data_IF_729995815454
#
_entry.id   IF_729995815454
#
_cell.length_a   1.000
_cell.length_b   1.000
_cell.length_c   1.000
_cell.angle_alpha   90.00
_cell.angle_beta   90.00
_cell.angle_gamma   90.00
#
_symmetry.space_group_name_H-M   'P 1'
#
loop_
_entity.id
_entity.type
_entity.pdbx_description
1 polymer ?
#
# COMPACT_ATOMS: atom_id res chain seq x y z
N UNK A 1 -3.54 19.87 12.36
CA UNK A 1 -2.92 18.99 12.92
C UNK A 1 -2.22 18.10 12.25
N UNK A 2 -1.02 17.43 12.79
CA UNK A 2 -0.59 16.85 12.01
C UNK A 2 -1.26 15.55 11.64
N UNK A 3 -1.93 14.79 10.16
CA UNK A 3 -2.73 13.72 9.64
C UNK A 3 -2.21 12.48 10.23
N UNK A 4 -3.59 11.96 11.24
CA UNK A 4 -3.07 10.81 12.18
C UNK A 4 -2.38 9.85 10.92
N UNK A 5 -0.99 9.26 11.69
CA UNK A 5 -0.33 8.29 11.13
C UNK A 5 -1.58 7.13 10.88
N UNK A 6 -0.93 6.48 9.54
CA UNK A 6 -2.21 5.28 9.11
C UNK A 6 -1.92 4.11 9.72
N UNK A 7 -2.39 2.87 10.16
CA UNK A 7 -2.00 1.95 11.36
C UNK A 7 -2.89 0.67 10.21
N UNK A 8 -2.36 0.48 9.28
CA UNK A 8 -2.70 -0.91 8.25
C UNK A 8 -3.17 -1.95 9.01
N UNK A 9 -4.30 -2.98 8.43
CA UNK A 9 -4.81 -3.69 9.49
C UNK A 9 -4.24 -4.98 8.42
N UNK A 10 -4.43 -6.22 9.44
CA UNK A 10 -3.62 -7.63 8.61
C UNK A 10 -4.29 -7.94 7.11
N UNK A 11 -5.23 -7.87 7.24
CA UNK A 11 -5.93 -7.73 6.06
C UNK A 11 -5.54 -6.82 5.07
N UNK A 12 -5.47 -5.67 5.45
CA UNK A 12 -5.07 -4.44 4.28
C UNK A 12 -3.39 -5.08 4.06
N UNK A 13 -2.22 -5.30 4.41
CA UNK A 13 -1.33 -6.09 4.65
C UNK A 13 -0.96 -6.55 3.57
N UNK A 14 -2.08 -8.31 4.03
CA UNK A 14 -2.13 -9.24 3.58
C UNK A 14 -2.42 -9.32 1.32
N UNK A 15 -3.51 -8.30 1.61
CA UNK A 15 -3.92 -7.38 0.32
C UNK A 15 -2.50 -6.95 -0.70
N UNK A 16 -1.80 -6.04 0.66
CA UNK A 16 -0.87 -4.93 -0.76
C UNK A 16 0.63 -6.05 -0.83
N UNK A 17 0.74 -7.07 -0.19
CA UNK A 17 1.42 -7.84 -0.41
C UNK A 17 1.84 -8.94 -1.59
N UNK A 18 0.20 -9.28 -1.56
CA UNK A 18 -0.14 -9.97 -2.08
C UNK A 18 -0.07 -9.21 -3.72
N UNK A 19 -0.52 -8.26 -3.77
CA UNK A 19 -0.01 -7.33 -5.29
C UNK A 19 1.48 -6.94 -5.62
N UNK A 20 1.94 -6.51 -4.56
CA UNK A 20 3.50 -6.42 -4.98
C UNK A 20 3.90 -7.80 -5.31
N UNK A 21 4.05 -8.96 -4.45
CA UNK A 21 4.42 -10.18 -5.39
C UNK A 21 3.96 -10.70 -6.34
N UNK A 22 2.45 -10.13 -6.61
CA UNK A 22 2.75 -10.23 -8.05
C UNK A 22 3.49 -9.48 -9.11
N UNK A 23 4.16 -8.60 -8.76
CA UNK A 23 4.89 -8.19 -9.71
C UNK A 23 4.63 -6.40 -10.00
N UNK A 24 3.53 -5.91 -9.37
CA UNK A 24 3.66 -5.13 -9.25
C UNK A 24 3.91 -4.25 -8.24
N UNK A 25 5.28 -3.36 -8.83
CA UNK A 25 6.25 -2.60 -7.60
C UNK A 25 5.79 -1.15 -7.69
N UNK A 26 5.39 -0.44 -8.69
CA UNK A 26 4.89 0.62 -8.63
C UNK A 26 3.69 0.90 -9.39
N UNK A 27 2.54 0.70 -8.96
CA UNK A 27 0.93 1.04 -9.38
C UNK A 27 0.60 2.58 -10.11
N UNK A 28 0.37 2.73 -11.07
CA UNK A 28 0.24 4.23 -11.28
C UNK A 28 -1.19 4.86 -10.92
N UNK A 29 -1.47 5.72 -11.30
CA UNK A 29 -2.14 6.62 -10.33
C UNK A 29 -4.12 6.16 -9.88
N UNK A 30 -4.53 5.45 -10.85
CA UNK A 30 -5.63 4.82 -11.73
C UNK A 30 -5.38 3.71 -10.30
N UNK A 31 -4.72 2.80 -10.75
CA UNK A 31 -4.64 1.78 -9.76
C UNK A 31 -4.05 2.01 -8.32
N UNK A 32 -3.97 2.78 -7.80
CA UNK A 32 -3.35 3.44 -6.14
C UNK A 32 -5.08 3.43 -6.14
N UNK A 33 -5.75 4.12 -6.53
CA UNK A 33 -7.32 4.23 -6.95
C UNK A 33 -8.48 3.02 -6.50
N UNK A 34 -7.62 2.26 -6.94
CA UNK A 34 -8.76 0.72 -7.10
C UNK A 34 -8.03 0.02 -5.87
N UNK A 35 -6.99 -0.21 -5.83
CA UNK A 35 -6.24 -0.87 -4.05
C UNK A 35 -6.65 -0.40 -3.27
N UNK A 36 -7.00 1.17 -2.82
CA UNK A 36 -7.03 2.14 -2.42
C UNK A 36 -9.01 1.48 -1.84
N UNK A 37 -9.85 1.69 -2.91
CA UNK A 37 -11.43 1.49 -2.43
C UNK A 37 -11.55 -0.24 -2.25
N UNK A 38 -10.32 -1.37 -2.68
CA UNK A 38 -10.69 -2.67 -1.87
C UNK A 38 -9.72 -2.49 -0.58
N UNK A 39 -8.90 -1.81 -0.41
CA UNK A 39 -8.58 -2.20 1.13
C UNK A 39 -9.40 -1.03 2.10
N UNK A 40 -9.92 0.03 1.65
CA UNK A 40 -11.30 0.47 2.73
C UNK A 40 -12.18 -0.64 3.24
N UNK A 41 -12.39 -1.40 2.51
CA UNK A 41 -13.45 -2.44 3.09
C UNK A 41 -13.16 -2.51 4.36
N UNK A 42 -11.39 -3.08 4.50
CA UNK A 42 -11.27 -3.32 5.91
C UNK A 42 -10.58 -2.53 6.59
N UNK A 43 -10.58 -0.96 6.49
CA UNK A 43 -10.38 -0.02 7.62
C UNK A 43 -9.78 1.12 6.89
N UNK A 44 -9.59 2.54 7.55
CA UNK A 44 -9.44 3.47 6.74
C UNK A 44 -7.80 3.36 6.00
N UNK A 45 -8.12 4.18 5.13
CA UNK A 45 -7.05 3.97 3.90
C UNK A 45 -7.02 5.37 3.02
N UNK A 46 -6.01 5.82 2.24
CA UNK A 46 -6.02 7.25 1.23
C UNK A 46 -4.50 6.38 0.46
N UNK A 47 -5.23 7.18 -0.77
CA UNK A 47 -4.10 6.91 -2.03
C UNK A 47 -2.67 7.13 -1.40
N UNK A 48 -2.32 8.13 -0.58
CA UNK A 48 -0.96 8.34 -0.21
C UNK A 48 -0.46 7.23 0.56
N UNK A 49 -1.06 6.95 1.02
CA UNK A 49 -0.77 5.41 2.00
C UNK A 49 -0.44 4.07 1.51
N UNK A 50 -1.20 3.90 0.01
CA UNK A 50 -0.70 3.08 -0.69
C UNK A 50 0.80 3.63 -1.35
N UNK A 51 0.27 4.82 -1.87
CA UNK A 51 1.60 4.85 -2.75
C UNK A 51 2.73 4.64 -1.90
N UNK A 52 3.24 5.18 -0.22
CA UNK A 52 3.91 5.14 0.22
C UNK A 52 4.46 3.52 0.99
N UNK A 53 2.95 3.19 0.71
CA UNK A 53 3.34 1.67 1.54
C UNK A 53 4.12 0.79 -0.02
N UNK A 54 4.41 1.45 -1.12
CA UNK A 54 4.97 0.53 -2.33
C UNK A 54 6.20 1.41 -2.37
N UNK A 55 6.25 2.22 -2.39
CA UNK A 55 7.47 3.17 -2.48
C UNK A 55 8.61 2.32 -1.26
N UNK A 56 8.16 2.27 -0.03
CA UNK A 56 8.66 1.70 1.33
C UNK A 56 8.90 0.40 0.92
N UNK A 57 7.91 -0.91 0.80
CA UNK A 57 7.92 -2.18 0.15
C UNK A 57 9.65 -2.27 -0.56
N UNK A 58 9.24 -1.54 -1.74
CA UNK A 58 10.41 -1.69 -2.70
C UNK A 58 11.80 -1.11 -2.58
N UNK A 59 11.59 -0.06 -1.53
CA UNK A 59 13.16 0.38 -0.69
C UNK A 59 13.83 -0.03 0.06
N UNK A 60 12.93 -1.88 0.92
CA UNK A 60 13.32 -1.90 1.81
C UNK A 60 13.45 -3.47 1.25
N UNK A 61 13.50 -3.92 0.29
CA UNK A 61 13.38 -4.96 -0.93
C UNK A 61 14.66 -4.62 -1.39
N UNK A 62 15.31 -3.75 -2.14
CA UNK A 62 16.43 -3.04 -2.51
C UNK A 62 17.88 -3.16 -1.36
N UNK A 63 17.51 -2.72 -0.34
CA UNK A 63 18.35 -3.04 0.81
C UNK A 63 18.23 -4.13 1.53
N UNK A 64 17.93 -5.31 1.07
CA UNK A 64 17.91 -6.52 1.76
C UNK A 64 18.90 -7.67 0.56
N UNK A 65 19.11 -7.11 -0.75
CA UNK A 65 20.45 -7.79 -1.63
C UNK A 65 21.34 -6.80 -1.02
#
# INVERSE_FOLDING_TARGET
EPRPRWNPRPEQIRILEGIFNSGMVNPPRDEIRRIRLQLQEYGPVGDANVFYWFQNRKSRTKHKL
#
